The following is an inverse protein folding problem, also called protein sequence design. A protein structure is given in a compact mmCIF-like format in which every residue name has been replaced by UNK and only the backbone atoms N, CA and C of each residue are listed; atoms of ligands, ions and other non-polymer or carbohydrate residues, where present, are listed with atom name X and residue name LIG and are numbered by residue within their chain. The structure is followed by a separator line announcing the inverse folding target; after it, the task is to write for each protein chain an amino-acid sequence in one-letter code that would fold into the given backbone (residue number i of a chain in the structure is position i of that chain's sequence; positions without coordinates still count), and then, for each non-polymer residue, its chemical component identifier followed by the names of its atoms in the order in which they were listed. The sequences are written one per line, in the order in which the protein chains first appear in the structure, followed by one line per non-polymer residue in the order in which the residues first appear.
data_IF_273161540730
#
_entry.id   IF_273161540730
#
_cell.length_a   1.000
_cell.length_b   1.000
_cell.length_c   1.000
_cell.angle_alpha   90.00
_cell.angle_beta   90.00
_cell.angle_gamma   90.00
#
_symmetry.space_group_name_H-M   'P 1'
#
loop_
_entity.id
_entity.type
_entity.pdbx_description
1 polymer ?
#
# COMPACT_ATOMS: atom_id res chain seq x y z
N UNK A 1 -8.57 -58.18 69.85
CA UNK A 1 -9.20 -57.54 71.72
C UNK A 1 -8.98 -56.33 71.46
N UNK A 2 -10.27 -55.79 70.99
CA UNK A 2 -11.17 -54.48 72.31
C UNK A 2 -10.55 -53.09 72.00
N UNK A 3 -11.53 -51.99 72.25
CA UNK A 3 -12.78 -52.14 72.07
C UNK A 3 -13.37 -50.74 71.24
N UNK A 4 -14.29 -50.38 70.82
CA UNK A 4 -15.19 -49.22 70.78
C UNK A 4 -15.02 -48.28 71.26
N UNK A 5 -15.12 -46.90 70.69
CA UNK A 5 -16.47 -46.35 71.48
C UNK A 5 -17.27 -45.10 70.17
N UNK A 6 -18.73 -45.02 70.24
CA UNK A 6 -19.75 -44.10 69.90
C UNK A 6 -19.84 -43.64 68.61
N UNK A 7 -20.93 -43.76 67.07
CA UNK A 7 -22.49 -43.59 67.44
C UNK A 7 -22.36 -42.16 67.11
N UNK A 8 -22.98 -41.61 65.94
CA UNK A 8 -23.93 -41.73 65.79
C UNK A 8 -25.15 -41.57 64.45
N UNK A 9 -25.78 -42.78 64.44
CA UNK A 9 -26.68 -42.53 62.95
C UNK A 9 -27.75 -41.09 62.96
N UNK A 10 -27.92 -40.29 61.73
CA UNK A 10 -28.91 -41.02 60.81
C UNK A 10 -29.14 -40.47 58.90
N UNK A 11 -29.18 -41.52 58.31
CA UNK A 11 -30.58 -42.05 57.37
C UNK A 11 -31.22 -40.98 56.88
N UNK A 12 -31.45 -40.84 55.65
CA UNK A 12 -32.03 -42.09 54.56
C UNK A 12 -32.12 -41.22 52.80
N UNK A 13 -31.75 -42.24 52.25
CA UNK A 13 -32.59 -42.80 51.08
C UNK A 13 -32.87 -41.37 50.09
N UNK A 14 -33.03 -41.61 48.55
CA UNK A 14 -32.58 -43.22 47.57
C UNK A 14 -32.37 -42.32 46.45
N UNK A 15 -31.45 -43.08 45.04
CA UNK A 15 -31.82 -43.49 44.24
C UNK A 15 -32.61 -42.43 43.04
N UNK A 16 -32.30 -42.50 42.50
CA UNK A 16 -33.01 -42.16 40.72
C UNK A 16 -33.48 -41.50 39.55
N UNK A 17 -33.55 -41.09 38.61
CA UNK A 17 -32.82 -41.37 37.26
C UNK A 17 -33.36 -40.27 36.39
N UNK A 18 -32.91 -40.28 35.02
CA UNK A 18 -33.02 -39.69 33.80
C UNK A 18 -33.98 -38.55 33.36
N UNK A 19 -33.21 -37.59 32.42
CA UNK A 19 -33.97 -36.77 31.62
C UNK A 19 -33.92 -35.63 31.27
N UNK A 20 -33.00 -34.83 30.81
CA UNK A 20 -33.49 -33.47 30.25
C UNK A 20 -32.56 -33.08 29.65
N UNK A 21 -32.58 -32.60 28.49
CA UNK A 21 -31.90 -31.80 27.45
C UNK A 21 -31.88 -30.55 27.47
N UNK A 22 -31.08 -29.97 27.95
CA UNK A 22 -31.15 -28.51 27.93
C UNK A 22 -29.79 -27.82 27.36
N UNK A 23 -29.81 -27.70 26.11
CA UNK A 23 -28.87 -26.44 25.12
C UNK A 23 -27.77 -25.71 26.13
N UNK A 24 -26.64 -25.69 26.53
CA UNK A 24 -25.92 -25.16 27.27
C UNK A 24 -25.01 -24.54 25.78
N UNK A 25 -25.20 -23.42 25.64
CA UNK A 25 -24.13 -22.48 24.67
C UNK A 25 -22.77 -22.41 25.69
N UNK A 26 -21.62 -22.94 25.70
CA UNK A 26 -20.19 -22.78 26.14
C UNK A 26 -20.54 -21.64 26.01
N UNK A 27 -20.47 -20.32 26.64
CA UNK A 27 -19.48 -18.83 26.59
C UNK A 27 -18.34 -19.23 26.24
N UNK A 28 -17.54 -19.00 25.48
CA UNK A 28 -16.06 -18.71 25.80
C UNK A 28 -16.20 -17.49 26.34
N UNK A 29 -15.50 -17.56 27.18
CA UNK A 29 -15.47 -15.79 28.01
C UNK A 29 -14.07 -15.42 27.85
N UNK A 30 -14.46 -14.26 27.08
CA UNK A 30 -13.05 -13.81 26.51
C UNK A 30 -11.38 -13.72 27.26
N UNK A 31 -11.13 -14.41 26.83
CA UNK A 31 -9.44 -14.39 26.16
C UNK A 31 -9.17 -12.69 26.30
N UNK A 32 -8.42 -11.82 27.48
CA UNK A 32 -7.50 -10.54 27.36
C UNK A 32 -7.19 -10.34 25.56
N UNK A 33 -7.71 -9.99 24.72
CA UNK A 33 -6.97 -9.62 23.14
C UNK A 33 -5.89 -8.45 23.39
N UNK A 34 -4.73 -9.64 23.70
CA UNK A 34 -3.08 -9.12 23.26
C UNK A 34 -2.78 -8.06 22.27
N UNK A 35 -3.29 -7.73 21.65
CA UNK A 35 -2.96 -6.68 20.52
C UNK A 35 -3.54 -4.98 20.38
N UNK A 36 -2.46 -4.43 20.35
CA UNK A 36 -3.22 -2.96 20.28
C UNK A 36 -3.36 -2.64 18.57
N UNK A 37 -5.15 -2.38 19.01
CA UNK A 37 -5.88 -2.09 17.77
C UNK A 37 -5.44 -1.01 17.22
N UNK A 38 -5.13 -0.94 15.91
CA UNK A 38 -5.14 0.80 15.40
C UNK A 38 -6.14 1.86 15.51
N UNK A 39 -5.53 2.91 16.03
CA UNK A 39 -6.55 4.02 16.76
C UNK A 39 -7.63 4.66 16.12
N UNK A 40 -7.30 4.53 14.97
CA UNK A 40 -7.76 5.17 13.19
C UNK A 40 -9.04 4.14 12.86
N UNK A 41 -8.60 3.11 12.87
CA UNK A 41 -9.67 2.23 11.83
C UNK A 41 -10.34 0.98 12.91
N UNK A 42 -9.66 0.59 13.90
CA UNK A 42 -9.95 -0.52 14.74
C UNK A 42 -10.04 -1.77 14.51
N UNK A 43 -9.92 -1.78 13.39
CA UNK A 43 -9.66 -3.32 12.52
C UNK A 43 -8.95 -4.15 12.58
N UNK A 44 -10.03 -5.31 12.94
CA UNK A 44 -8.73 -6.29 12.76
C UNK A 44 -9.20 -7.03 11.40
N UNK A 45 -9.62 -6.38 10.77
CA UNK A 45 -9.63 -6.74 9.52
C UNK A 45 -9.91 -5.75 8.21
N UNK A 46 -9.47 -5.95 7.30
CA UNK A 46 -9.49 -5.13 5.91
C UNK A 46 -10.78 -4.50 5.54
N UNK A 47 -10.55 -3.10 5.64
CA UNK A 47 -11.77 -2.28 4.85
C UNK A 47 -12.03 -2.91 3.81
N UNK A 48 -13.47 -2.84 3.31
CA UNK A 48 -14.09 -3.54 2.19
C UNK A 48 -15.02 -2.09 1.59
N UNK A 49 -14.80 -1.84 0.20
CA UNK A 49 -15.69 -0.92 -0.20
C UNK A 49 -16.71 -1.38 -1.12
N UNK A 50 -18.32 -1.57 -0.48
CA UNK A 50 -19.11 -1.85 -0.90
C UNK A 50 -19.80 -1.74 -2.64
N UNK A 51 -18.93 -0.53 -3.39
CA UNK A 51 -19.07 -0.27 -4.77
C UNK A 51 -18.09 -0.96 -5.73
N UNK A 52 -17.21 -2.09 -4.99
CA UNK A 52 -16.02 -2.55 -5.67
C UNK A 52 -14.96 -1.85 -5.85
N UNK A 53 -13.73 -1.94 -6.61
CA UNK A 53 -12.69 -1.82 -6.65
C UNK A 53 -12.52 -0.49 -7.37
N UNK A 54 -13.88 -0.20 -8.14
CA UNK A 54 -13.76 1.15 -8.87
C UNK A 54 -14.78 2.04 -8.42
N UNK A 55 -15.31 1.63 -7.14
CA UNK A 55 -16.46 2.51 -6.37
C UNK A 55 -15.78 3.87 -6.42
N UNK A 56 -16.03 4.88 -6.42
CA UNK A 56 -15.94 6.16 -6.16
C UNK A 56 -15.78 5.88 -4.48
N UNK A 57 -14.15 6.25 -4.06
CA UNK A 57 -14.61 6.81 -2.80
C UNK A 57 -13.91 7.97 -2.94
N UNK A 58 -14.32 8.57 -1.52
CA UNK A 58 -14.11 9.77 -1.31
C UNK A 58 -13.45 10.44 -1.03
N UNK A 59 -12.16 11.50 -0.98
CA UNK A 59 -11.22 11.58 -0.12
C UNK A 59 -11.35 12.58 0.72
N UNK A 60 -11.72 12.17 1.94
CA UNK A 60 -12.50 12.59 3.01
C UNK A 60 -11.06 13.32 3.62
N UNK A 61 -9.95 12.74 3.53
CA UNK A 61 -8.60 13.74 4.20
C UNK A 61 -7.99 14.30 3.00
N UNK A 62 -8.33 14.83 1.66
CA UNK A 62 -8.08 15.68 0.84
C UNK A 62 -6.56 15.53 1.23
N UNK A 63 -5.99 14.27 0.23
CA UNK A 63 -4.89 13.53 0.23
C UNK A 63 -4.60 14.13 -1.44
N UNK A 64 -5.45 14.13 -1.86
CA UNK A 64 -5.02 14.07 -3.35
C UNK A 64 -5.36 15.65 -3.76
N UNK A 65 -4.79 16.00 -5.20
CA UNK A 65 -4.57 17.68 -5.81
C UNK A 65 -5.63 17.06 -6.79
N UNK A 66 -6.36 17.96 -7.06
CA UNK A 66 -7.47 18.05 -8.31
C UNK A 66 -6.62 17.82 -9.84
N UNK A 67 -7.39 17.30 -10.85
CA UNK A 67 -7.83 17.49 -12.08
C UNK A 67 -6.71 18.36 -12.82
N UNK A 68 -5.72 18.21 -13.21
CA UNK A 68 -5.69 19.17 -14.37
C UNK A 68 -6.74 19.95 -14.88
N UNK A 69 -6.82 21.43 -15.00
CA UNK A 69 -7.67 22.10 -15.38
C UNK A 69 -7.14 23.53 -16.10
N UNK A 70 -6.76 23.77 -17.60
CA UNK A 70 -7.72 22.22 -18.47
C UNK A 70 -7.28 20.92 -18.49
N UNK A 71 -7.64 20.08 -18.89
CA UNK A 71 -7.26 18.57 -18.91
C UNK A 71 -6.21 18.12 -19.44
N UNK A 72 -5.14 17.60 -19.32
CA UNK A 72 -3.77 17.62 -20.51
C UNK A 72 -3.89 17.30 -21.77
N UNK A 73 -3.32 17.15 -22.63
CA UNK A 73 -3.52 16.69 -23.65
C UNK A 73 -2.57 15.28 -23.83
N UNK A 74 -3.62 14.42 -24.30
CA UNK A 74 -2.57 12.40 -24.09
C UNK A 74 -1.59 12.85 -25.15
N UNK A 75 -0.77 12.35 -24.40
CA UNK A 75 0.53 11.75 -25.91
C UNK A 75 0.39 10.69 -26.43
N UNK A 76 0.31 10.36 -27.78
CA UNK A 76 0.27 9.26 -28.74
C UNK A 76 0.57 8.08 -28.47
N UNK A 77 1.75 8.17 -27.55
CA UNK A 77 2.41 6.97 -26.85
C UNK A 77 2.06 6.50 -25.42
N UNK A 78 1.06 7.31 -25.01
CA UNK A 78 1.17 6.90 -23.64
C UNK A 78 -0.14 5.82 -23.04
N UNK A 79 0.38 4.66 -22.57
CA UNK A 79 -0.15 4.13 -22.31
C UNK A 79 -0.96 3.52 -20.85
N UNK A 80 -2.14 3.54 -20.77
CA UNK A 80 -2.43 2.86 -19.09
C UNK A 80 -2.99 1.30 -19.46
N UNK A 81 -2.13 0.50 -18.72
CA UNK A 81 -2.74 -1.11 -18.59
C UNK A 81 -2.74 -1.54 -17.32
N UNK A 82 -3.81 -2.16 -17.34
CA UNK A 82 -4.57 -2.90 -16.31
C UNK A 82 -4.78 -4.37 -16.48
N UNK A 83 -5.02 -4.97 -15.29
CA UNK A 83 -4.96 -6.72 -15.23
C UNK A 83 -6.62 -6.74 -15.85
N UNK A 84 -6.42 -7.50 -16.61
CA UNK A 84 -5.97 -8.88 -17.01
C UNK A 84 -5.14 -8.65 -18.38
N UNK A 85 -5.47 -7.83 -18.75
CA UNK A 85 -4.87 -7.63 -20.04
C UNK A 85 -2.92 -7.16 -19.88
N UNK A 86 -2.53 -7.85 -20.67
CA UNK A 86 -0.80 -8.25 -20.51
C UNK A 86 -0.34 -6.88 -20.53
N UNK A 87 0.86 -5.87 -19.87
CA UNK A 87 1.01 -4.87 -20.00
C UNK A 87 1.89 -4.60 -21.53
N UNK A 88 1.61 -3.57 -22.09
CA UNK A 88 2.19 -3.31 -23.68
C UNK A 88 3.19 -2.39 -22.86
N UNK A 89 4.17 -2.87 -22.82
CA UNK A 89 5.87 -1.76 -22.33
C UNK A 89 6.29 -0.79 -23.92
N UNK A 90 6.43 0.48 -23.40
CA UNK A 90 6.74 1.18 -24.29
C UNK A 90 8.14 1.65 -23.98
N UNK A 91 8.97 2.74 -24.70
CA UNK A 91 10.24 3.18 -23.77
C UNK A 91 10.37 3.52 -22.56
N UNK A 92 9.42 3.96 -22.19
CA UNK A 92 9.77 3.84 -20.60
C UNK A 92 8.61 3.74 -19.29
N UNK A 93 8.61 2.96 -18.34
CA UNK A 93 7.33 2.66 -18.05
C UNK A 93 7.83 3.10 -16.47
N UNK A 94 6.25 2.94 -15.78
CA UNK A 94 5.79 3.43 -14.19
C UNK A 94 5.06 2.37 -13.58
N UNK A 95 5.33 1.88 -12.43
CA UNK A 95 3.93 0.84 -11.83
C UNK A 95 3.53 1.79 -10.67
N UNK A 96 1.99 1.77 -10.29
CA UNK A 96 1.41 2.22 -9.76
C UNK A 96 1.41 1.49 -8.24
N UNK A 97 2.29 1.52 -7.36
CA UNK A 97 2.34 0.47 -6.27
C UNK A 97 1.42 1.48 -5.62
N UNK A 98 0.85 0.31 -4.48
CA UNK A 98 -0.15 1.25 -3.10
C UNK A 98 -1.34 1.12 -2.82
N UNK A 99 -2.06 1.61 -2.15
CA UNK A 99 -3.34 1.22 -1.49
C UNK A 99 -4.26 0.80 -2.16
N UNK A 100 -5.21 -0.28 -2.89
CA UNK A 100 -6.45 -0.46 -3.58
C UNK A 100 -7.23 -0.70 -2.57
N UNK A 101 -6.92 -1.44 -1.60
CA UNK A 101 -7.35 -2.19 -0.25
C UNK A 101 -8.92 -2.84 -0.85
N UNK A 102 -9.20 -3.30 -1.49
CA UNK A 102 -10.26 -3.60 -1.82
C UNK A 102 -11.35 -2.83 -2.66
N UNK A 103 -11.04 -1.48 -2.88
CA UNK A 103 -11.21 -0.19 -3.27
C UNK A 103 -11.42 0.38 -2.27
N UNK A 104 -11.36 0.25 -0.97
CA UNK A 104 -11.30 1.46 -0.13
C UNK A 104 -10.64 2.13 0.10
N UNK A 105 -9.51 2.18 -0.80
CA UNK A 105 -8.94 3.60 -1.54
C UNK A 105 -9.03 4.27 -2.50
N UNK A 106 -8.72 5.59 -1.46
CA UNK A 106 -9.08 6.74 -2.92
C UNK A 106 -8.42 6.65 -4.53
N UNK A 107 -8.87 6.87 -5.47
CA UNK A 107 -8.98 6.82 -6.36
C UNK A 107 -7.64 7.56 -7.06
N UNK A 108 -6.35 7.28 -6.65
CA UNK A 108 -5.02 7.93 -6.73
C UNK A 108 -4.31 7.73 -7.91
N UNK A 109 -4.33 6.18 -8.34
CA UNK A 109 -3.78 5.82 -9.70
C UNK A 109 -4.35 6.67 -10.79
N UNK A 110 -5.85 6.57 -11.15
CA UNK A 110 -6.72 7.53 -11.74
C UNK A 110 -6.20 8.94 -11.60
N UNK A 111 -6.10 9.64 -10.72
CA UNK A 111 -5.69 10.77 -10.48
C UNK A 111 -4.15 11.15 -10.87
N UNK A 112 -3.21 10.49 -10.44
CA UNK A 112 -1.96 10.17 -10.97
C UNK A 112 -1.91 10.20 -12.78
N UNK A 113 -2.54 9.40 -13.13
CA UNK A 113 -2.41 8.94 -14.64
C UNK A 113 -2.98 10.26 -15.65
N UNK A 114 -3.96 11.60 -14.49
CA UNK A 114 -4.49 12.25 -15.67
C UNK A 114 -3.15 13.58 -15.71
N UNK A 115 -2.16 13.73 -14.25
CA UNK A 115 -1.31 14.05 -14.37
C UNK A 115 -0.38 13.79 -15.07
N UNK A 116 -0.44 12.64 -15.66
CA UNK A 116 1.17 11.91 -16.62
C UNK A 116 0.81 11.68 -18.05
N UNK A 117 -0.48 11.95 -18.43
CA UNK A 117 -1.18 11.79 -19.55
C UNK A 117 -0.43 12.15 -20.78
N UNK A 118 0.22 13.41 -20.44
CA UNK A 118 0.82 14.13 -21.25
C UNK A 118 2.13 13.53 -21.59
N UNK A 119 2.85 12.20 -20.91
CA UNK A 119 4.09 11.97 -21.10
C UNK A 119 4.18 10.73 -21.87
N UNK A 120 5.07 9.74 -23.16
CA UNK A 120 4.93 9.10 -23.68
C UNK A 120 5.82 7.94 -22.72
N UNK A 121 4.85 7.25 -22.11
CA UNK A 121 5.02 6.42 -20.96
C UNK A 121 4.26 5.23 -21.21
N UNK A 122 4.72 4.09 -20.16
CA UNK A 122 3.46 2.76 -19.83
C UNK A 122 3.49 3.06 -18.53
N UNK A 123 2.20 3.73 -18.10
CA UNK A 123 1.38 3.47 -16.42
C UNK A 123 0.96 1.87 -16.70
N UNK A 124 1.46 1.00 -15.82
CA UNK A 124 0.92 -0.33 -15.81
C UNK A 124 0.22 -0.04 -13.48
N UNK A 125 -1.07 0.09 -13.79
CA UNK A 125 -2.09 -0.09 -13.09
C UNK A 125 -2.91 -1.00 -12.51
N UNK A 126 -2.19 -2.02 -11.09
CA UNK A 126 -2.83 -2.63 -10.84
C UNK A 126 -4.21 -2.58 -10.48
N UNK A 127 -5.09 -1.65 -10.05
CA UNK A 127 -6.29 -1.38 -9.63
C UNK A 127 -7.19 -1.79 -10.93
N UNK A 128 -7.74 -2.87 -10.88
CA UNK A 128 -8.56 -3.14 -12.15
C UNK A 128 -10.51 -2.89 -11.73
N UNK A 129 -11.17 -2.34 -12.67
CA UNK A 129 -12.40 -2.74 -12.09
C UNK A 129 -13.08 -3.71 -11.95
N UNK A 130 -13.28 -4.63 -12.97
CA UNK A 130 -14.34 -5.93 -12.90
C UNK A 130 -13.18 -7.07 -11.68
N UNK A 131 -12.71 -6.97 -10.55
CA UNK A 131 -12.49 -7.87 -9.70
C UNK A 131 -13.66 -8.02 -8.94
N UNK A 132 -13.55 -9.89 -9.27
CA UNK A 132 -15.13 -10.54 -8.35
C UNK A 132 -14.15 -10.56 -7.07
N UNK A 133 -15.41 -10.06 -6.02
CA UNK A 133 -15.42 -10.25 -4.69
C UNK A 133 -15.24 -11.41 -3.81
N UNK A 134 -15.63 -12.63 -4.71
CA UNK A 134 -15.75 -14.14 -4.35
C UNK A 134 -14.29 -14.72 -4.26
N UNK A 135 -13.51 -14.08 -5.38
CA UNK A 135 -11.98 -14.63 -5.36
C UNK A 135 -11.26 -14.62 -4.39
N UNK A 136 -10.99 -15.90 -4.17
CA UNK A 136 -10.36 -16.35 -2.15
C UNK A 136 -8.89 -16.27 -3.10
N UNK A 137 -8.64 -15.44 -1.60
CA UNK A 137 -6.71 -14.97 -1.17
C UNK A 137 -5.61 -15.97 -1.05
N UNK A 138 -6.35 -16.97 -1.67
CA UNK A 138 -5.04 -18.59 -1.76
C UNK A 138 -4.20 -18.52 -2.96
N UNK A 139 -2.96 -19.25 -2.94
CA UNK A 139 -2.65 -19.48 -4.40
C UNK A 139 -3.04 -20.52 -5.14
N UNK A 140 -4.02 -21.46 -4.88
CA UNK A 140 -4.91 -22.08 -5.63
C UNK A 140 -5.48 -21.84 -6.66
N UNK A 141 -6.76 -20.31 -6.24
CA UNK A 141 -7.36 -19.30 -6.83
C UNK A 141 -6.97 -19.11 -8.42
N UNK A 142 -7.32 -18.95 -9.64
CA UNK A 142 -6.17 -18.16 -10.66
C UNK A 142 -6.43 -17.69 -10.39
N UNK A 143 -7.68 -16.63 -10.27
CA UNK A 143 -7.69 -15.48 -10.30
C UNK A 143 -6.59 -14.51 -9.69
N UNK A 144 -6.75 -15.00 -8.18
CA UNK A 144 -5.95 -14.42 -7.25
C UNK A 144 -4.56 -14.75 -7.72
N UNK A 145 -3.97 -15.50 -8.28
CA UNK A 145 -2.49 -16.15 -8.91
C UNK A 145 -2.16 -15.09 -9.88
N UNK A 146 -3.37 -15.00 -10.93
CA UNK A 146 -2.35 -14.23 -11.98
C UNK A 146 -2.96 -13.11 -11.84
N UNK A 147 -3.52 -12.15 -11.02
CA UNK A 147 -3.16 -10.89 -10.41
C UNK A 147 -2.06 -10.80 -9.73
N UNK A 148 -1.51 -11.65 -8.79
CA UNK A 148 -0.26 -11.53 -8.16
C UNK A 148 0.62 -11.38 -8.98
N UNK A 149 1.19 -12.54 -10.10
CA UNK A 149 2.21 -12.49 -10.85
C UNK A 149 2.06 -11.68 -11.83
N UNK A 150 0.58 -10.62 -12.77
CA UNK A 150 0.97 -9.63 -13.00
C UNK A 150 1.43 -8.47 -12.80
N UNK A 151 1.13 -8.58 -11.07
CA UNK A 151 2.11 -7.39 -10.24
C UNK A 151 3.39 -7.52 -10.28
N UNK A 152 3.91 -8.64 -9.52
CA UNK A 152 5.04 -9.09 -9.84
C UNK A 152 5.31 -8.90 -11.23
N UNK A 153 5.56 -9.25 -11.93
CA UNK A 153 5.89 -9.06 -13.04
C UNK A 153 6.18 -7.40 -13.86
N UNK A 154 5.12 -6.76 -13.65
CA UNK A 154 5.00 -5.21 -13.68
C UNK A 154 5.95 -4.35 -12.85
N UNK A 155 5.87 -4.93 -11.78
CA UNK A 155 6.81 -4.66 -10.48
C UNK A 155 8.28 -4.90 -11.53
N UNK A 156 8.61 -6.03 -11.88
CA UNK A 156 10.15 -6.31 -12.29
C UNK A 156 10.29 -5.67 -13.63
N UNK A 157 9.35 -5.13 -14.52
CA UNK A 157 9.58 -4.80 -15.88
C UNK A 157 9.69 -3.09 -15.66
N UNK A 158 9.26 -2.49 -14.25
CA UNK A 158 9.05 -0.71 -14.56
C UNK A 158 10.69 -0.16 -14.04
N UNK A 159 10.84 0.87 -14.91
CA UNK A 159 11.62 1.81 -14.60
C UNK A 159 12.03 2.84 -13.24
N UNK A 160 10.35 3.13 -12.91
CA UNK A 160 10.15 3.64 -11.65
C UNK A 160 9.24 2.94 -11.42
N UNK A 161 8.84 2.82 -10.12
CA UNK A 161 7.72 2.46 -8.79
C UNK A 161 7.42 3.20 -8.31
N UNK A 162 6.41 3.81 -8.21
CA UNK A 162 5.55 4.75 -6.98
C UNK A 162 4.67 4.26 -6.34
N UNK A 163 5.27 4.74 -4.93
CA UNK A 163 4.27 3.85 -3.77
C UNK A 163 3.75 5.28 -3.18
N UNK A 164 1.97 4.82 -3.25
CA UNK A 164 1.23 5.62 -2.39
C UNK A 164 0.61 5.11 -1.30
N UNK A 165 0.42 5.43 0.14
CA UNK A 165 -0.16 4.91 1.13
C UNK A 165 -1.26 6.14 1.28
N UNK A 166 -2.44 5.50 1.10
CA UNK A 166 -3.34 6.34 1.59
C UNK A 166 -3.87 5.94 3.42
N UNK A 167 -3.98 7.32 3.84
CA UNK A 167 -4.25 7.30 5.17
C UNK A 167 -5.24 6.60 6.08
N UNK A 168 -5.83 7.04 5.01
CA UNK A 168 -7.37 5.51 5.49
C UNK A 168 -7.30 4.14 5.52
N UNK A 169 -6.19 3.43 5.34
CA UNK A 169 -6.00 2.22 4.71
C UNK A 169 -4.68 1.33 5.28
N UNK A 170 -4.66 0.34 5.53
CA UNK A 170 -4.11 -0.67 6.51
C UNK A 170 -2.38 -1.05 5.34
N UNK A 171 -2.48 -1.55 3.67
CA UNK A 171 -2.01 -1.65 3.22
C UNK A 171 -0.71 -2.81 3.04
N UNK A 172 -1.06 -3.63 3.87
CA UNK A 172 0.15 -4.77 4.25
C UNK A 172 0.82 -5.55 2.67
N UNK A 173 0.37 -5.50 1.57
CA UNK A 173 1.38 -6.00 0.73
C UNK A 173 1.89 -4.94 -0.02
N UNK A 174 1.83 -3.67 0.43
CA UNK A 174 2.11 -2.26 -0.06
C UNK A 174 3.80 -2.80 0.85
N UNK A 175 3.10 -2.94 2.10
CA UNK A 175 4.39 -2.65 2.69
C UNK A 175 5.43 -4.01 2.63
N UNK A 176 4.75 -5.34 2.40
CA UNK A 176 6.07 -6.00 1.75
C UNK A 176 6.40 -5.65 0.16
N UNK A 177 5.52 -5.47 -0.55
CA UNK A 177 6.14 -5.12 -1.96
C UNK A 177 7.49 -4.32 -1.43
N UNK A 178 7.02 -2.62 -1.12
CA UNK A 178 8.23 -2.13 -0.54
C UNK A 178 9.38 -2.70 -0.28
N UNK A 179 9.24 -3.57 1.29
CA UNK A 179 10.33 -4.41 1.59
C UNK A 179 11.22 -4.88 0.36
N UNK A 180 10.78 -5.53 -0.61
CA UNK A 180 10.91 -6.47 -1.69
C UNK A 180 11.67 -5.34 -2.18
N UNK A 181 11.48 -4.35 -2.76
CA UNK A 181 11.79 -3.83 -3.83
C UNK A 181 12.64 -2.03 -3.45
N UNK A 182 13.22 -2.37 -2.51
CA UNK A 182 13.68 -1.32 -1.19
C UNK A 182 15.17 -1.04 -1.56
N UNK A 183 15.74 -2.07 -2.18
CA UNK A 183 17.29 -1.82 -2.92
C UNK A 183 17.17 -1.49 -4.34
N UNK A 184 16.13 -1.35 -5.12
CA UNK A 184 16.00 -1.64 -6.43
C UNK A 184 16.39 -0.11 -7.16
N UNK A 185 16.68 0.96 -5.87
CA UNK A 185 16.54 2.21 -6.79
C UNK A 185 15.91 3.05 -7.86
N UNK A 186 14.85 1.87 -8.02
CA UNK A 186 13.33 2.58 -8.56
C UNK A 186 12.15 3.07 -7.80
N UNK A 187 12.56 3.31 -6.77
CA UNK A 187 11.01 3.95 -6.33
C UNK A 187 11.15 4.94 -5.65
N UNK A 188 10.03 5.64 -6.09
CA UNK A 188 9.65 6.75 -5.11
C UNK A 188 8.45 6.83 -4.22
N UNK A 189 8.61 6.95 -3.02
CA UNK A 189 6.89 6.89 -1.81
C UNK A 189 6.58 8.18 -1.51
N UNK A 190 4.79 8.11 -1.23
CA UNK A 190 4.75 8.77 -1.22
C UNK A 190 3.20 8.25 0.06
N UNK A 191 3.32 9.34 1.21
CA UNK A 191 3.63 8.46 2.54
C UNK A 191 3.03 10.04 3.45
N UNK A 192 1.61 10.01 3.53
CA UNK A 192 0.79 10.78 4.58
C UNK A 192 1.54 10.57 5.83
N UNK A 193 1.93 11.59 6.85
CA UNK A 193 2.08 11.71 8.05
C UNK A 193 0.42 11.05 8.80
N UNK A 194 -0.34 11.05 8.43
CA UNK A 194 -1.45 10.34 9.14
C UNK A 194 -1.27 8.73 8.92
N UNK A 195 -0.48 8.34 7.96
CA UNK A 195 -0.90 6.88 7.74
C UNK A 195 -0.01 5.83 9.34
N UNK A 196 -1.06 5.43 9.67
CA UNK A 196 -0.68 4.16 11.01
C UNK A 196 0.68 3.49 10.61
N UNK A 197 1.70 3.60 10.01
CA UNK A 197 2.65 2.92 9.74
C UNK A 197 3.83 3.86 9.25
N UNK A 198 3.72 5.44 8.96
CA UNK A 198 4.15 6.11 8.59
C UNK A 198 5.77 5.79 8.76
N UNK A 199 5.87 6.07 10.19
CA UNK A 199 7.29 6.52 10.82
C UNK A 199 8.06 4.88 10.65
N UNK A 200 7.29 4.06 9.81
CA UNK A 200 8.52 2.48 9.49
C UNK A 200 8.86 2.87 8.12
N UNK A 201 7.86 3.52 7.21
CA UNK A 201 7.85 3.26 6.02
C UNK A 201 9.40 4.76 6.17
N UNK A 202 9.04 5.85 6.74
CA UNK A 202 10.20 6.81 6.52
C UNK A 202 11.77 6.32 6.82
N UNK A 203 12.26 5.49 8.05
CA UNK A 203 12.90 5.03 8.48
C UNK A 203 13.53 4.18 7.50
N UNK A 204 12.64 2.93 6.46
CA UNK A 204 13.47 2.21 5.41
C UNK A 204 13.71 3.15 4.24
N UNK A 205 12.67 4.58 4.24
CA UNK A 205 12.94 5.24 2.86
C UNK A 205 14.31 5.79 3.21
N UNK A 206 14.85 6.38 4.87
CA UNK A 206 16.14 7.02 5.10
C UNK A 206 17.30 6.11 4.83
N UNK A 207 17.00 4.99 5.50
CA UNK A 207 17.74 4.22 5.49
C UNK A 207 18.31 3.06 4.06
N UNK A 208 17.16 3.36 3.11
CA UNK A 208 17.73 2.65 1.83
C UNK A 208 17.83 3.84 0.62
N UNK A 209 17.96 5.04 1.61
CA UNK A 209 18.22 6.16 0.13
C UNK A 209 16.79 6.32 -0.73
N UNK A 210 15.43 6.18 -0.47
CA UNK A 210 14.61 6.03 -1.16
C UNK A 210 13.70 7.59 -1.59
N UNK A 211 13.77 7.99 -2.32
CA UNK A 211 12.64 9.12 -2.57
C UNK A 211 11.52 9.25 -1.66
N UNK A 212 11.42 10.21 -0.71
CA UNK A 212 9.88 10.13 -0.01
C UNK A 212 9.56 11.70 -0.02
N UNK A 213 7.97 11.05 0.14
CA UNK A 213 7.32 12.46 -0.06
C UNK A 213 6.26 12.18 0.93
N UNK A 214 5.28 13.64 1.59
CA UNK A 214 4.59 13.61 2.28
C UNK A 214 3.04 13.67 1.75
N UNK A 215 3.24 13.96 0.71
CA UNK A 215 2.13 14.53 0.22
C UNK A 215 1.71 14.37 -1.43
N UNK A 216 0.51 13.93 -1.86
CA UNK A 216 0.60 13.91 -3.53
C UNK A 216 0.60 15.36 -3.84
N UNK A 217 0.66 16.61 -3.35
CA UNK A 217 1.00 17.75 -4.39
C UNK A 217 2.66 17.44 -4.52
N UNK A 218 2.93 16.71 -3.64
CA UNK A 218 4.77 17.38 -4.02
C UNK A 218 5.16 16.22 -4.70
N UNK A 219 4.16 14.94 -4.33
CA UNK A 219 4.64 13.32 -5.24
C UNK A 219 4.66 13.17 -6.90
N UNK A 220 3.70 14.65 -7.23
CA UNK A 220 3.23 14.48 -8.85
C UNK A 220 5.08 15.33 -9.74
N UNK A 221 5.67 16.18 -9.00
CA UNK A 221 6.69 16.84 -9.57
C UNK A 221 7.68 15.79 -8.89
N UNK A 222 7.98 15.50 -8.20
CA UNK A 222 9.24 14.63 -7.41
C UNK A 222 9.13 13.40 -8.73
N UNK A 223 8.02 12.91 -8.71
CA UNK A 223 7.57 11.74 -9.96
C UNK A 223 7.96 12.14 -11.55
N UNK A 224 7.81 13.09 -11.60
CA UNK A 224 8.57 13.82 -13.17
C UNK A 224 9.94 13.80 -12.91
N UNK A 225 10.73 14.29 -11.87
CA UNK A 225 12.27 14.85 -11.87
C UNK A 225 12.66 13.23 -11.45
N UNK A 226 12.09 12.12 -11.35
CA UNK A 226 12.91 10.86 -10.52
C UNK A 226 12.73 10.21 -12.36
N UNK A 227 11.53 9.95 -12.86
CA UNK A 227 11.78 9.55 -14.29
C UNK A 227 12.47 10.40 -15.38
N UNK A 228 12.84 12.07 -15.32
CA UNK A 228 14.08 12.29 -16.11
C UNK A 228 15.49 11.99 -15.71
N UNK A 229 15.27 11.70 -14.13
CA UNK A 229 16.78 11.43 -13.35
C UNK A 229 16.74 9.35 -14.25
N UNK A 230 15.87 9.15 -14.16
CA UNK A 230 16.02 7.74 -15.04
C UNK A 230 16.34 7.47 -16.09
N UNK A 231 16.56 8.28 -16.78
CA UNK A 231 16.36 8.21 -18.49
C UNK A 231 15.17 9.02 -19.07
N UNK A 232 13.85 9.23 -18.56
CA UNK A 232 13.01 9.77 -19.30
C UNK A 232 13.61 11.41 -20.12
N UNK A 233 13.78 11.39 -21.18
CA UNK A 233 14.23 12.18 -21.85
C UNK A 233 13.20 12.58 -22.84
N UNK A 234 13.11 13.50 -23.04
CA UNK A 234 11.53 14.05 -24.26
C UNK A 234 12.67 15.25 -25.26
N UNK A 235 12.21 15.40 -26.32
CA UNK A 235 12.37 16.01 -27.16
C UNK A 235 11.68 17.42 -27.62
N UNK A 236 11.63 18.44 -28.23
CA UNK A 236 11.20 19.65 -28.30
C UNK A 236 9.52 19.13 -28.47
N UNK A 237 8.97 17.86 -29.09
CA UNK A 237 7.43 17.68 -29.42
C UNK A 237 7.11 17.09 -28.29
N UNK A 238 7.85 16.47 -27.25
CA UNK A 238 7.30 15.84 -26.09
C UNK A 238 7.63 14.44 -26.07
N UNK A 239 8.30 13.97 -27.40
CA UNK A 239 8.40 12.57 -28.02
C UNK A 239 10.08 11.73 -27.18
N UNK A 240 9.67 10.24 -27.19
CA UNK A 240 10.47 10.09 -25.94
C UNK A 240 12.16 10.00 -26.75
N UNK A 241 12.99 10.59 -26.45
CA UNK A 241 14.65 10.94 -27.44
C UNK A 241 15.62 10.57 -25.95
N UNK A 242 14.91 9.46 -25.23
CA UNK A 242 16.30 8.03 -24.71
C UNK A 242 16.94 7.67 -25.52
N UNK A 243 17.97 6.69 -24.66
CA UNK A 243 18.15 5.62 -25.34
C UNK A 243 17.23 4.52 -25.54
N UNK A 244 17.06 3.62 -26.45
CA UNK A 244 16.52 2.46 -26.65
C UNK A 244 16.41 1.35 -25.20
N UNK A 245 15.89 1.15 -25.13
CA UNK A 245 16.04 -0.09 -23.56
C UNK A 245 16.52 -1.31 -24.27
N UNK A 246 17.95 -1.63 -23.96
CA UNK A 246 18.31 -2.61 -23.94
C UNK A 246 17.77 -4.23 -23.20
N UNK A 247 17.33 -5.14 -23.95
CA UNK A 247 16.38 -5.93 -23.00
C UNK A 247 17.17 -6.46 -22.07
N UNK A 248 16.37 -6.50 -20.81
CA UNK A 248 17.35 -6.11 -19.48
C UNK A 248 17.30 -7.98 -19.84
N UNK A 249 18.85 -8.28 -19.40
CA UNK A 249 19.27 -9.50 -18.83
C UNK A 249 19.38 -9.20 -17.11
N UNK A 250 19.09 -10.61 -16.75
CA UNK A 250 18.77 -11.01 -15.25
C UNK A 250 20.04 -9.82 -14.63
N UNK A 251 19.91 -8.44 -14.62
CA UNK A 251 21.64 -7.62 -14.05
C UNK A 251 21.66 -7.94 -12.65
N UNK A 252 22.30 -7.91 -11.98
CA UNK A 252 22.77 -7.77 -10.63
C UNK A 252 22.15 -6.66 -9.72
N UNK A 253 21.41 -6.97 -8.64
CA UNK A 253 20.59 -5.82 -7.82
C UNK A 253 21.84 -4.42 -7.48
N UNK A 254 21.83 -3.40 -7.94
CA UNK A 254 22.00 -2.73 -7.39
C UNK A 254 22.42 -1.95 -6.05
N UNK A 255 23.59 -2.60 -5.41
CA UNK A 255 24.45 -1.69 -3.99
C UNK A 255 24.16 -0.35 -4.18
N UNK A 256 23.38 0.17 -2.97
CA UNK A 256 23.03 1.42 -2.72
C UNK A 256 24.18 1.90 -2.29
N UNK A 257 24.95 2.62 -3.69
CA UNK A 257 26.10 4.06 -3.13
C UNK A 257 25.88 5.07 -3.77
N UNK A 258 26.07 6.26 -2.53
CA UNK A 258 25.96 7.34 -2.59
C UNK A 258 24.94 8.19 -3.40
N UNK A 259 24.05 8.26 -2.50
CA UNK A 259 22.97 8.21 -3.05
C UNK A 259 22.69 10.51 -3.09
N UNK A 260 22.51 10.92 -4.37
CA UNK A 260 21.82 12.28 -4.37
C UNK A 260 20.59 12.65 -4.18
N UNK A 261 20.54 13.03 -3.03
CA UNK A 261 18.89 13.23 -2.15
C UNK A 261 18.46 14.39 -2.86
N UNK A 262 18.19 14.54 -4.29
CA UNK A 262 17.66 15.47 -5.22
C UNK A 262 16.26 15.71 -4.15
N UNK A 263 15.68 14.63 -3.79
CA UNK A 263 14.19 14.42 -3.64
C UNK A 263 14.07 15.61 -2.08
N UNK A 264 15.03 15.93 -1.97
CA UNK A 264 14.98 16.60 -0.55
C UNK A 264 14.41 17.48 -0.10
N UNK A 265 14.41 18.53 -1.36
CA UNK A 265 13.70 19.88 -1.60
C UNK A 265 12.25 20.01 -1.84
N UNK A 266 11.56 18.69 -2.05
CA UNK A 266 10.47 18.12 -1.94
C UNK A 266 9.98 17.72 -0.46
N UNK A 267 10.52 18.01 0.58
CA UNK A 267 10.55 17.54 2.00
C UNK A 267 9.04 18.34 2.59
N UNK A 268 8.73 18.15 3.44
CA UNK A 268 7.88 19.64 4.05
C UNK A 268 9.38 20.90 4.80
N UNK A 269 8.67 22.00 4.62
CA UNK A 269 9.03 23.09 5.14
C UNK A 269 8.62 22.86 6.72
N UNK A 270 9.71 23.79 7.39
CA UNK A 270 9.09 24.18 8.62
C UNK A 270 7.80 24.64 8.83
N UNK A 271 7.53 25.19 8.24
CA UNK A 271 5.96 25.56 7.95
C UNK A 271 5.36 24.43 7.83
N UNK A 272 5.37 23.85 7.17
CA UNK A 272 4.34 22.35 6.37
C UNK A 272 4.27 21.39 7.95
N UNK A 273 5.60 21.59 8.38
CA UNK A 273 5.89 20.70 9.53
C UNK A 273 5.22 20.98 10.45
N UNK A 274 5.07 22.31 10.71
CA UNK A 274 3.97 23.36 11.89
C UNK A 274 2.66 23.18 11.97
N UNK A 275 2.30 23.81 10.43
CA UNK A 275 0.74 23.60 10.24
C UNK A 275 0.21 21.75 10.31
N UNK A 276 1.19 21.16 9.87
CA UNK A 276 0.58 19.53 10.23
C UNK A 276 0.96 18.73 11.85
N UNK A 277 1.27 20.40 12.80
CA UNK A 277 1.60 19.72 14.19
C UNK A 277 2.71 18.72 14.50
N UNK A 278 3.83 18.88 13.73
CA UNK A 278 5.26 18.15 13.73
C UNK A 278 6.11 18.80 14.03
N UNK A 279 7.04 18.65 14.62
CA UNK A 279 8.26 19.25 15.60
C UNK A 279 9.45 20.23 14.22
N UNK A 280 9.86 21.13 14.03
CA UNK A 280 10.71 21.60 13.12
C UNK A 280 11.73 20.53 12.37
N UNK A 281 12.61 20.95 11.38
CA UNK A 281 13.41 19.41 11.14
C UNK A 281 14.75 20.09 12.04
N UNK A 282 15.31 21.39 12.76
CA UNK A 282 16.26 21.26 13.47
C UNK A 282 16.12 20.59 14.55
N UNK A 283 15.15 20.50 15.32
CA UNK A 283 14.56 19.55 16.39
C UNK A 283 14.14 18.41 16.55
N UNK A 284 14.73 17.82 14.74
CA UNK A 284 15.00 15.94 15.01
C UNK A 284 16.21 15.51 14.54
N UNK A 285 17.11 16.78 13.82
CA UNK A 285 18.77 16.39 13.70
C UNK A 285 19.55 16.91 14.30
N UNK A 286 19.18 16.76 15.84
CA UNK A 286 19.64 17.64 17.16
C UNK A 286 19.36 16.03 17.98
N UNK A 287 18.97 15.39 18.04
CA UNK A 287 18.37 14.21 18.57
C UNK A 287 18.97 12.97 18.48
#
# INVERSE_FOLDING_TARGET
MTRDTVASASQSETSKEMGGNIFSKTKEEDAPKKFKQCPVCKADSVPINPGGLDGVVEDKYNQLIPAPSPPLKRHADFKHCVPPENPEYGNFSLFTAGSIEMGAAVQWQTRLVEHLCDLPITVTNPRRGAWDPTVNAKREDPQFFSQVEWELDALTNADVICYFFDCATVSPVTLMELGLWAHSGKIIVCCDQRYWRQGNVEIVCERYGIPYVSSFAKLVPALKEMMENKGLKLDKNGDYAGEPKAKKGTGERPGVKNVDRWWLKYRDTNEDRIAKGLKPLAELESS
#
